data_IF_795859041035
#
_entry.id   IF_795859041035
#
_cell.length_a   1.000
_cell.length_b   1.000
_cell.length_c   1.000
_cell.angle_alpha   90.00
_cell.angle_beta   90.00
_cell.angle_gamma   90.00
#
_symmetry.space_group_name_H-M   'P 1'
#
loop_
_entity.id
_entity.type
_entity.pdbx_description
1 polymer ?
#
# COMPACT_ATOMS: atom_id res chain seq x y z
N UNK A 1 -20.30 5.23 8.86
CA UNK A 1 -18.86 4.97 8.30
C UNK A 1 -19.02 6.19 6.78
N UNK A 2 -18.64 6.95 7.01
CA UNK A 2 -19.19 7.53 5.24
C UNK A 2 -18.24 7.09 4.05
N UNK A 3 -18.61 7.36 2.80
CA UNK A 3 -18.44 6.30 2.23
C UNK A 3 -16.86 5.80 1.75
N UNK A 4 -16.76 7.28 2.10
CA UNK A 4 -15.10 7.91 1.54
C UNK A 4 -14.41 6.83 2.68
N UNK A 5 -14.29 7.11 3.56
CA UNK A 5 -13.88 6.18 4.82
C UNK A 5 -13.57 5.22 4.47
N UNK A 6 -14.38 4.45 4.26
CA UNK A 6 -14.80 2.86 3.76
C UNK A 6 -13.68 2.43 2.33
N UNK A 7 -13.57 3.72 1.73
CA UNK A 7 -13.40 3.02 0.59
C UNK A 7 -11.38 3.24 0.90
N UNK A 8 -11.35 4.24 1.70
CA UNK A 8 -9.92 4.41 2.29
C UNK A 8 -9.80 3.53 2.85
N UNK A 9 -10.10 3.18 4.26
CA UNK A 9 -10.04 1.74 4.80
C UNK A 9 -10.00 0.27 4.09
N UNK A 10 -10.27 0.27 2.83
CA UNK A 10 -10.00 -0.80 1.57
C UNK A 10 -8.72 -0.98 1.31
N UNK A 11 -8.58 0.51 0.41
CA UNK A 11 -7.34 0.84 -0.56
C UNK A 11 -6.36 0.92 0.23
N UNK A 12 -5.72 1.09 1.45
CA UNK A 12 -4.84 0.82 2.47
C UNK A 12 -4.83 -0.40 3.38
N UNK A 13 -5.58 -1.28 3.12
CA UNK A 13 -5.70 -2.31 3.71
C UNK A 13 -6.40 -2.00 5.56
N UNK A 14 -6.10 -1.34 6.06
CA UNK A 14 -7.04 -1.33 7.02
C UNK A 14 -7.98 -1.76 7.63
N UNK A 15 -9.14 -1.42 6.75
CA UNK A 15 -10.19 -2.29 7.53
C UNK A 15 -10.25 -3.83 7.43
N UNK A 16 -8.95 -4.40 7.31
CA UNK A 16 -9.05 -5.57 7.38
C UNK A 16 -7.98 -6.38 8.92
N UNK A 17 -7.53 -5.13 9.55
CA UNK A 17 -6.61 -5.08 10.30
C UNK A 17 -7.33 -3.92 11.74
N UNK A 18 -8.37 -3.58 11.23
CA UNK A 18 -9.06 -2.37 12.25
C UNK A 18 -10.33 -3.50 12.89
N UNK A 19 -10.14 -3.78 14.61
CA UNK A 19 -11.34 -4.69 15.00
C UNK A 19 -12.56 -3.69 15.02
N UNK A 20 -12.37 -2.14 14.96
CA UNK A 20 -13.30 -1.21 15.35
C UNK A 20 -13.12 -0.33 14.28
N UNK A 21 -13.98 0.50 13.09
CA UNK A 21 -13.76 1.57 12.81
C UNK A 21 -13.16 3.19 13.39
N UNK A 22 -12.27 3.12 12.85
CA UNK A 22 -11.08 4.06 12.73
C UNK A 22 -11.55 5.48 12.93
N UNK A 23 -11.54 6.49 13.41
CA UNK A 23 -11.88 8.19 13.30
C UNK A 23 -10.74 8.47 12.42
N UNK A 24 -11.72 9.56 11.36
CA UNK A 24 -10.33 10.11 10.13
C UNK A 24 -9.27 10.38 10.44
N UNK A 25 -8.91 10.69 11.46
CA UNK A 25 -7.50 11.73 11.56
C UNK A 25 -6.33 10.57 12.15
N UNK A 26 -6.78 9.39 12.59
CA UNK A 26 -6.40 8.10 12.93
C UNK A 26 -6.36 7.06 11.28
N UNK A 27 -7.38 7.05 10.53
CA UNK A 27 -7.42 6.26 9.23
C UNK A 27 -6.42 6.72 8.64
N UNK A 28 -6.32 8.22 7.85
CA UNK A 28 -5.32 9.13 7.51
C UNK A 28 -3.90 9.23 7.76
N UNK A 29 -4.23 8.98 9.01
CA UNK A 29 -2.25 8.72 9.77
C UNK A 29 -1.98 7.57 9.78
N UNK A 30 -2.34 6.48 10.15
CA UNK A 30 -2.45 5.14 9.63
C UNK A 30 -1.81 4.81 8.58
N UNK A 31 -2.91 5.14 7.62
CA UNK A 31 -3.05 5.10 5.92
C UNK A 31 -2.02 5.69 5.23
N UNK A 32 -1.29 6.74 5.80
CA UNK A 32 0.10 7.51 5.35
C UNK A 32 1.29 6.28 5.86
N UNK A 33 1.12 6.11 6.70
CA UNK A 33 2.28 5.14 7.48
C UNK A 33 2.41 4.15 6.64
N UNK A 34 1.63 2.85 6.68
CA UNK A 34 1.48 1.96 5.80
C UNK A 34 1.34 2.12 4.25
N UNK A 35 1.29 3.15 4.03
CA UNK A 35 1.82 3.38 2.23
C UNK A 35 2.98 3.54 2.14
N UNK A 36 3.69 4.26 3.40
CA UNK A 36 5.13 4.93 3.12
C UNK A 36 5.65 3.37 3.48
N UNK A 37 5.14 2.39 4.07
CA UNK A 37 6.08 1.47 4.79
C UNK A 37 5.85 0.28 3.25
N UNK A 38 5.10 0.47 2.43
CA UNK A 38 4.51 -0.11 0.77
C UNK A 38 5.46 -0.14 0.19
N UNK A 39 5.65 1.29 0.10
CA UNK A 39 7.01 2.30 -1.00
C UNK A 39 7.76 1.80 -0.99
N UNK A 40 8.15 1.22 -0.05
CA UNK A 40 10.24 0.86 0.60
C UNK A 40 9.66 -0.51 0.21
N UNK A 41 8.84 -1.43 0.28
CA UNK A 41 9.41 -2.78 0.04
C UNK A 41 8.86 -2.67 -1.48
N UNK A 42 7.69 -2.76 -2.07
CA UNK A 42 7.90 -2.05 -3.60
C UNK A 42 9.06 -1.45 -4.15
N UNK A 43 9.98 -0.43 -3.66
CA UNK A 43 11.23 -0.26 -3.98
C UNK A 43 12.25 -1.42 -4.35
N UNK A 44 12.19 -2.00 -2.86
CA UNK A 44 13.34 -3.24 -2.65
C UNK A 44 13.26 -4.09 -3.71
N UNK A 45 11.73 -4.83 -3.50
CA UNK A 45 11.18 -6.18 -4.87
C UNK A 45 11.45 -5.84 -6.18
N UNK A 46 11.47 -4.35 -6.65
CA UNK A 46 11.19 -4.06 -7.83
C UNK A 46 12.55 -4.63 -8.81
N UNK A 47 13.83 -3.77 -7.59
CA UNK A 47 15.03 -3.51 -7.81
C UNK A 47 15.65 -4.80 -7.91
N UNK A 48 15.71 -6.09 -7.03
CA UNK A 48 15.88 -7.52 -6.71
C UNK A 48 15.30 -8.06 -8.07
N UNK A 49 14.08 -7.85 -8.78
CA UNK A 49 13.20 -8.35 -9.65
C UNK A 49 13.35 -7.75 -10.92
N UNK A 50 14.33 -6.86 -11.07
CA UNK A 50 14.41 -6.50 -12.54
C UNK A 50 13.24 -5.27 -12.79
N UNK A 51 12.60 -4.79 -12.12
CA UNK A 51 11.46 -3.96 -12.13
C UNK A 51 12.03 -2.36 -11.96
N UNK A 52 11.31 -1.44 -12.63
CA UNK A 52 11.60 -0.35 -12.39
C UNK A 52 11.48 0.79 -10.76
N UNK A 53 12.60 0.60 -10.02
CA UNK A 53 12.24 1.04 -8.73
C UNK A 53 11.67 2.23 -8.23
N UNK A 54 11.91 3.02 -9.30
CA UNK A 54 10.80 4.33 -9.07
C UNK A 54 9.37 4.22 -9.29
N UNK A 55 9.13 3.79 -10.22
CA UNK A 55 7.79 3.38 -10.71
C UNK A 55 6.85 2.60 -9.56
N UNK A 56 8.12 1.37 -8.92
CA UNK A 56 6.73 0.74 -7.91
C UNK A 56 6.99 1.73 -6.23
N UNK A 57 7.77 2.37 -6.66
CA UNK A 57 8.05 3.20 -5.49
C UNK A 57 6.80 3.83 -5.17
N UNK A 58 6.44 4.86 -5.96
CA UNK A 58 5.36 5.66 -6.58
C UNK A 58 3.96 4.49 -6.85
N UNK A 59 3.76 4.01 -7.11
CA UNK A 59 2.35 2.73 -6.57
C UNK A 59 2.41 2.25 -5.91
N UNK A 60 3.14 1.74 -4.45
CA UNK A 60 3.37 1.45 -3.33
C UNK A 60 2.98 2.52 -2.48
N UNK A 61 3.26 3.84 -3.23
CA UNK A 61 2.88 4.54 -1.99
C UNK A 61 1.09 5.00 -2.25
N UNK A 62 0.81 4.87 -3.57
CA UNK A 62 -0.41 5.40 -4.20
C UNK A 62 -1.50 3.76 -3.77
N UNK A 63 -0.97 2.86 -3.71
CA UNK A 63 -2.11 1.96 -4.02
C UNK A 63 -1.79 1.16 -2.74
N UNK A 64 -0.77 1.42 -1.85
CA UNK A 64 -0.24 0.53 -0.70
C UNK A 64 -0.25 -0.99 -1.12
N UNK A 65 -0.96 -1.81 -0.35
CA UNK A 65 -0.58 -2.83 0.01
C UNK A 65 -0.92 -3.76 -1.34
N UNK A 66 -1.75 -3.36 -2.00
CA UNK A 66 -2.38 -3.79 -3.16
C UNK A 66 -1.38 -3.66 -4.50
N UNK A 67 -0.32 -2.74 -4.48
CA UNK A 67 1.21 -2.48 -5.25
C UNK A 67 1.99 -3.57 -4.99
N UNK A 68 1.98 -3.80 -3.67
CA UNK A 68 3.01 -5.11 -3.02
C UNK A 68 2.47 -6.15 -3.36
N UNK A 69 1.47 -6.87 -3.39
CA UNK A 69 0.81 -8.14 -3.87
C UNK A 69 0.67 -8.08 -5.40
N UNK A 70 0.69 -7.23 -6.27
CA UNK A 70 1.02 -7.03 -7.50
C UNK A 70 2.35 -7.40 -7.74
N UNK A 71 3.20 -6.53 -7.26
CA UNK A 71 4.92 -6.74 -7.25
C UNK A 71 5.39 -8.14 -6.98
N UNK A 72 4.76 -8.90 -5.73
CA UNK A 72 4.99 -10.03 -4.85
C UNK A 72 5.01 -10.91 -6.08
N UNK A 73 3.53 -11.09 -6.62
CA UNK A 73 2.89 -12.09 -7.48
C UNK A 73 3.55 -11.97 -8.54
N UNK A 74 4.31 -10.93 -9.43
CA UNK A 74 4.69 -10.80 -10.50
C UNK A 74 5.76 -11.59 -10.84
N UNK A 75 6.71 -12.02 -11.94
CA UNK A 75 7.68 -12.88 -12.28
C UNK A 75 8.93 -12.03 -12.56
N UNK A 76 9.60 -12.63 -11.71
CA UNK A 76 10.84 -11.93 -11.98
C UNK A 76 11.65 -11.63 -13.32
N UNK A 77 11.98 -10.76 -13.70
CA UNK A 77 12.23 -9.84 -14.69
C UNK A 77 14.38 -10.09 -14.57
N UNK A 78 14.80 -10.84 -15.45
CA UNK A 78 16.34 -10.56 -15.17
C UNK A 78 16.71 -9.59 -16.19
#
# INVERSE_FOLDING_TARGET
>A
MDSLQLALGYLTGLQFVAATSLDWPTLVATGLLVNTCDAIICRIVARNNGYPSRLWTGLGFVFGVWAVTALMLSPKRA
#
